data_IF_259219329924
#
_entry.id   IF_259219329924
#
_cell.length_a   1.000
_cell.length_b   1.000
_cell.length_c   1.000
_cell.angle_alpha   90.00
_cell.angle_beta   90.00
_cell.angle_gamma   90.00
#
_symmetry.space_group_name_H-M   'P 1'
#
loop_
_entity.id
_entity.type
_entity.pdbx_description
1 polymer ?
#
# COMPACT_ATOMS: atom_id res chain seq x y z
N UNK A 1 6.83 -6.13 -6.03
CA UNK A 1 5.40 -6.72 -6.12
C UNK A 1 4.24 -6.20 -7.10
N UNK A 2 4.39 -4.27 -6.62
CA UNK A 2 3.58 -3.54 -7.29
C UNK A 2 3.76 -3.21 -8.91
N UNK A 3 4.99 -3.25 -9.67
CA UNK A 3 5.08 -3.83 -10.97
C UNK A 3 4.97 -5.03 -11.80
N UNK A 4 4.67 -5.81 -10.73
CA UNK A 4 4.36 -7.19 -11.18
C UNK A 4 2.92 -7.62 -10.75
N UNK A 5 2.18 -6.62 -10.26
CA UNK A 5 0.64 -6.67 -10.45
C UNK A 5 -0.15 -5.64 -10.99
N UNK A 6 0.41 -5.03 -11.17
CA UNK A 6 -0.34 -3.60 -12.14
C UNK A 6 0.64 -3.90 -13.46
N UNK A 7 -0.18 -3.64 -14.40
CA UNK A 7 0.04 -3.66 -15.75
C UNK A 7 -0.40 -2.21 -16.45
N UNK A 8 -1.46 -1.87 -15.63
CA UNK A 8 -1.31 -0.29 -15.78
C UNK A 8 -0.48 1.11 -15.76
N UNK A 9 0.68 1.89 -16.38
CA UNK A 9 1.51 2.60 -16.22
C UNK A 9 0.95 3.60 -15.43
N UNK A 10 -0.26 3.96 -15.88
CA UNK A 10 -0.52 5.05 -15.08
C UNK A 10 -1.22 4.50 -13.53
N UNK A 11 -1.82 3.35 -13.19
CA UNK A 11 -2.08 2.58 -12.06
C UNK A 11 -1.17 2.76 -11.41
N UNK A 12 -0.06 2.01 -12.12
CA UNK A 12 1.35 2.09 -11.48
C UNK A 12 2.14 3.26 -10.53
N UNK A 13 2.36 4.18 -11.39
CA UNK A 13 2.46 5.29 -11.14
C UNK A 13 1.91 6.18 -10.33
N UNK A 14 0.95 5.89 -9.89
CA UNK A 14 0.12 6.40 -8.65
C UNK A 14 0.05 5.97 -7.19
N UNK A 15 0.38 4.02 -7.56
CA UNK A 15 0.46 3.78 -6.36
C UNK A 15 2.39 4.17 -5.74
N UNK A 16 3.13 3.95 -6.80
CA UNK A 16 4.54 4.98 -6.30
C UNK A 16 4.71 5.61 -5.47
N UNK A 17 4.03 6.61 -6.10
CA UNK A 17 3.26 8.48 -5.91
C UNK A 17 3.17 8.52 -4.71
N UNK A 18 2.25 7.16 -4.25
CA UNK A 18 1.63 7.83 -3.14
C UNK A 18 2.59 7.29 -1.49
N UNK A 19 1.76 7.56 -0.82
CA UNK A 19 2.43 7.50 0.82
C UNK A 19 2.63 6.06 1.28
N UNK A 20 3.77 5.35 1.88
CA UNK A 20 4.17 4.67 2.22
C UNK A 20 4.43 3.36 1.20
N UNK A 21 4.91 4.03 -0.03
CA UNK A 21 4.73 3.38 -1.04
C UNK A 21 6.12 2.05 -0.73
N UNK A 22 6.81 2.20 0.22
CA UNK A 22 7.72 1.17 0.13
C UNK A 22 7.54 -0.31 1.60
N UNK A 23 6.48 -0.15 2.42
CA UNK A 23 5.89 -0.44 3.08
C UNK A 23 4.73 -1.54 2.14
N UNK A 24 4.16 -0.69 1.29
CA UNK A 24 2.59 -1.48 0.63
C UNK A 24 3.53 -2.50 -0.17
N UNK A 25 4.62 -2.24 -0.48
CA UNK A 25 5.70 -3.12 -1.69
C UNK A 25 5.74 -4.27 -0.69
N UNK A 26 6.68 -4.07 -0.04
CA UNK A 26 6.86 -4.85 1.53
C UNK A 26 5.83 -5.55 1.45
N UNK A 27 5.56 -5.27 2.37
CA UNK A 27 3.75 -5.90 2.65
C UNK A 27 3.32 -7.53 1.46
N UNK A 28 3.24 -6.87 0.41
CA UNK A 28 2.58 -7.57 -0.99
C UNK A 28 3.72 -8.23 -1.01
N UNK A 29 4.83 -7.82 -1.27
CA UNK A 29 6.18 -9.03 -1.12
C UNK A 29 5.54 -10.35 -0.69
N UNK A 30 5.45 -9.82 1.04
CA UNK A 30 5.33 -10.98 1.54
C UNK A 30 4.29 -11.94 1.80
N UNK A 31 3.10 -11.05 1.44
CA UNK A 31 1.81 -11.73 1.04
C UNK A 31 1.79 -12.91 -0.40
N UNK A 32 3.06 -12.35 -1.22
CA UNK A 32 3.04 -13.26 -2.32
C UNK A 32 3.54 -14.65 -2.02
N UNK A 33 5.04 -14.58 -1.25
CA UNK A 33 5.56 -15.24 -0.70
C UNK A 33 5.22 -16.35 0.08
N UNK A 34 3.84 -15.99 1.05
CA UNK A 34 2.64 -16.83 1.40
C UNK A 34 1.45 -17.23 0.39
N UNK A 35 1.94 -16.98 -0.95
CA UNK A 35 1.47 -17.89 -1.79
C UNK A 35 -0.09 -17.54 -1.89
N UNK A 36 -0.23 -16.01 -1.78
CA UNK A 36 -1.64 -15.45 -2.33
C UNK A 36 -1.94 -15.43 -3.71
N UNK A 37 -2.92 -15.89 -3.90
CA UNK A 37 -3.54 -15.22 -5.48
C UNK A 37 -3.17 -14.10 -5.86
N UNK A 38 -2.67 -13.92 -7.19
CA UNK A 38 -2.61 -12.40 -7.72
C UNK A 38 -3.82 -11.73 -7.60
N UNK A 39 -4.97 -12.38 -8.18
CA UNK A 39 -6.37 -11.14 -7.61
C UNK A 39 -6.37 -10.90 -6.35
N UNK A 40 -6.03 -11.99 -5.18
CA UNK A 40 -6.06 -11.14 -3.55
C UNK A 40 -5.27 -10.13 -3.71
N UNK A 41 -3.94 -10.41 -3.89
CA UNK A 41 -2.60 -9.24 -4.60
C UNK A 41 -3.24 -8.06 -5.17
N UNK A 42 -3.76 -8.13 -5.74
CA UNK A 42 -4.10 -6.88 -6.92
C UNK A 42 -5.48 -6.35 -5.87
N UNK A 43 -6.51 -6.83 -5.03
CA UNK A 43 -7.25 -6.29 -4.14
C UNK A 43 -6.56 -5.31 -2.79
N UNK A 44 -5.95 -6.31 -2.53
CA UNK A 44 -4.65 -5.64 -1.14
C UNK A 44 -3.91 -4.58 -1.37
N UNK A 45 -3.89 -4.28 -3.24
CA UNK A 45 -3.21 -2.82 -3.41
C UNK A 45 -3.91 -2.24 -3.51
N UNK A 46 -5.02 -2.38 -3.65
CA UNK A 46 -5.80 -1.25 -3.52
C UNK A 46 -6.41 -0.75 -2.41
N UNK A 47 -6.91 -1.62 -1.51
CA UNK A 47 -6.91 -1.13 -0.05
C UNK A 47 -6.02 -0.93 -0.03
N UNK A 48 -4.69 -1.18 0.24
CA UNK A 48 -3.54 -0.28 1.04
C UNK A 48 -3.68 1.03 -0.04
N UNK A 49 -3.34 0.99 -0.81
CA UNK A 49 -3.62 2.60 -1.32
C UNK A 49 -4.49 3.64 -1.09
N UNK A 50 -5.66 3.02 -0.88
CA UNK A 50 -7.17 4.06 -0.24
C UNK A 50 -6.57 4.27 1.36
N UNK A 51 -6.07 2.99 1.77
CA UNK A 51 -5.43 3.47 3.53
C UNK A 51 -4.11 4.47 3.76
N UNK A 52 -3.16 4.35 2.44
CA UNK A 52 -2.14 5.30 2.68
C UNK A 52 -2.40 6.67 2.29
N UNK A 53 -3.54 6.69 1.59
CA UNK A 53 -4.28 8.19 1.19
C UNK A 53 -4.74 8.91 2.30
N UNK A 54 -5.63 8.04 2.81
CA UNK A 54 -6.29 8.67 4.08
C UNK A 54 -5.01 9.14 5.02
N UNK A 55 -3.33 8.16 5.58
CA UNK A 55 -2.80 9.07 6.12
C UNK A 55 -1.68 10.02 5.89
N UNK A 56 -2.06 10.20 4.38
CA UNK A 56 -1.44 11.05 3.37
C UNK A 56 -0.76 12.38 4.43
N UNK A 57 -1.87 12.79 5.50
CA UNK A 57 -1.60 13.68 6.30
C UNK A 57 -0.14 13.90 7.88
N UNK A 58 0.04 12.52 7.63
CA UNK A 58 1.03 12.39 8.46
C UNK A 58 2.17 12.42 8.31
N UNK A 59 3.06 12.55 6.67
CA UNK A 59 4.11 12.67 6.14
C UNK A 59 5.20 13.49 6.55
N UNK A 60 4.99 14.27 7.54
CA UNK A 60 6.18 15.23 8.44
C UNK A 60 6.70 14.35 9.53
N UNK A 61 5.79 13.65 10.27
CA UNK A 61 6.15 13.00 11.55
C UNK A 61 6.97 11.43 11.24
N UNK A 62 8.52 11.30 11.52
CA UNK A 62 9.06 10.15 11.52
C UNK A 62 8.60 8.90 12.55
N UNK A 63 7.16 9.35 12.85
CA UNK A 63 6.30 8.60 13.97
C UNK A 63 5.72 7.31 13.06
N UNK A 64 5.62 6.34 13.83
CA UNK A 64 5.02 5.36 13.31
C UNK A 64 3.34 5.55 13.29
N UNK A 65 2.63 5.17 11.97
CA UNK A 65 1.26 5.29 12.41
C UNK A 65 0.86 4.56 13.89
N UNK A 66 0.03 5.26 14.62
CA UNK A 66 -0.39 5.16 16.27
C UNK A 66 -1.50 4.35 15.79
N UNK A 67 -1.92 3.79 16.95
CA UNK A 67 -2.95 2.90 16.99
C UNK A 67 -4.29 3.64 17.30
N UNK A 68 -4.06 4.55 17.75
CA UNK A 68 -5.57 5.92 18.04
C UNK A 68 -5.58 6.24 16.91
N UNK A 69 -4.82 6.74 15.88
CA UNK A 69 -5.12 7.59 14.41
C UNK A 69 -5.79 6.34 13.72
N UNK A 70 -5.75 4.94 14.42
CA UNK A 70 -6.29 3.73 13.21
C UNK A 70 -7.88 3.60 13.97
N UNK A 71 -7.87 4.54 15.05
CA UNK A 71 -9.70 3.94 15.46
C UNK A 71 -10.49 5.55 15.18
N UNK A 72 -9.78 6.83 13.88
CA UNK A 72 -10.75 7.47 13.89
C UNK A 72 -10.92 7.70 12.18
N UNK A 73 -10.15 6.88 11.38
CA UNK A 73 -10.36 6.47 10.33
C UNK A 73 -11.52 5.44 9.48
#
# INVERSE_FOLDING_TARGET
MLEKLLKNPEVLARHKSAPFAEERERYLAHKSDQKYAESTLIRLASELLLVSDHFRSYETSTEKICVSEIQEA
#
